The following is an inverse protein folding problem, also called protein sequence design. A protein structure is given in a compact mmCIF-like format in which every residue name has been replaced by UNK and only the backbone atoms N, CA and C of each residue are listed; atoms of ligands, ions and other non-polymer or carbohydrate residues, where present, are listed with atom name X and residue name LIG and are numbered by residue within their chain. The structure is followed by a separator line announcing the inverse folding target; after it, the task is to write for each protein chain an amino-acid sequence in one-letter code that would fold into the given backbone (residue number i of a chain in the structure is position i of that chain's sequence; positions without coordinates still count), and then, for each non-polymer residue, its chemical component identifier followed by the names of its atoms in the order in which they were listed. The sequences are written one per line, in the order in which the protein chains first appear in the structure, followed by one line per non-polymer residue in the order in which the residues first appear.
data_IF_672301508254
#
_entry.id   IF_672301508254
#
_cell.length_a   1.000
_cell.length_b   1.000
_cell.length_c   1.000
_cell.angle_alpha   90.00
_cell.angle_beta   90.00
_cell.angle_gamma   90.00
#
_symmetry.space_group_name_H-M   'P 1'
#
loop_
_entity.id
_entity.type
_entity.pdbx_description
1 polymer ?
#
# COMPACT_ATOMS: atom_id res chain seq x y z
N UNK A 1 -10.26 -27.57 -16.80
CA UNK A 1 -11.45 -26.37 -16.78
C UNK A 1 -12.45 -27.21 -16.48
N UNK A 2 -12.75 -28.61 -16.81
CA UNK A 2 -14.59 -29.30 -17.34
C UNK A 2 -14.32 -29.61 -15.89
N UNK A 3 -13.39 -30.41 -15.30
CA UNK A 3 -13.34 -31.03 -14.41
C UNK A 3 -13.77 -30.04 -12.91
N UNK A 4 -13.13 -28.70 -12.75
CA UNK A 4 -13.26 -27.82 -11.99
C UNK A 4 -15.04 -27.38 -12.08
N UNK A 5 -15.46 -27.24 -13.07
CA UNK A 5 -16.71 -26.84 -13.55
C UNK A 5 -17.46 -27.85 -13.25
N UNK A 6 -17.70 -29.24 -12.64
CA UNK A 6 -18.15 -29.99 -12.47
C UNK A 6 -18.05 -29.92 -10.66
N UNK A 7 -16.93 -30.15 -10.45
CA UNK A 7 -16.87 -29.42 -9.18
C UNK A 7 -17.47 -28.48 -8.32
N UNK A 8 -17.22 -27.37 -8.85
CA UNK A 8 -18.29 -26.28 -8.53
C UNK A 8 -19.70 -26.34 -8.68
N UNK A 9 -20.49 -26.86 -9.73
CA UNK A 9 -21.79 -27.39 -10.13
C UNK A 9 -22.55 -28.14 -8.97
N UNK A 10 -21.57 -29.35 -8.30
CA UNK A 10 -21.64 -29.91 -7.12
C UNK A 10 -21.97 -29.58 -6.00
N UNK A 11 -20.90 -28.66 -5.49
CA UNK A 11 -20.96 -27.78 -4.34
C UNK A 11 -21.87 -26.85 -4.35
N UNK A 12 -22.38 -26.20 -5.71
CA UNK A 12 -23.52 -24.76 -5.44
C UNK A 12 -24.89 -25.70 -5.39
N UNK A 13 -25.12 -27.28 -5.64
CA UNK A 13 -26.03 -27.88 -5.21
C UNK A 13 -26.16 -28.25 -3.80
N UNK A 14 -25.91 -28.18 -3.21
CA UNK A 14 -25.50 -28.55 -1.66
C UNK A 14 -25.96 -27.32 -0.34
N UNK A 15 -25.47 -25.87 -1.53
CA UNK A 15 -25.93 -24.78 -0.38
C UNK A 15 -27.36 -24.16 -0.55
N UNK A 16 -27.70 -23.41 0.17
CA UNK A 16 -29.37 -22.54 0.12
C UNK A 16 -28.64 -20.90 -0.39
N UNK A 17 -29.49 -19.94 -0.23
CA UNK A 17 -29.53 -18.93 -0.46
C UNK A 17 -28.50 -18.24 -1.55
N UNK A 18 -28.25 -16.82 -1.35
CA UNK A 18 -27.45 -15.77 -2.15
C UNK A 18 -26.45 -16.80 -2.78
N UNK A 19 -25.55 -17.44 -2.19
CA UNK A 19 -24.23 -17.90 -2.83
C UNK A 19 -24.66 -19.18 -3.51
N UNK A 20 -26.09 -19.99 -3.91
CA UNK A 20 -25.93 -20.54 -4.65
C UNK A 20 -26.27 -19.97 -6.14
N UNK A 21 -27.11 -19.06 -6.23
CA UNK A 21 -27.01 -18.06 -7.29
C UNK A 21 -25.85 -17.70 -8.27
N UNK A 22 -24.83 -17.53 -6.83
CA UNK A 22 -23.42 -16.77 -7.98
C UNK A 22 -22.85 -18.25 -8.33
N UNK A 23 -22.61 -18.92 -7.21
CA UNK A 23 -21.99 -20.03 -7.94
C UNK A 23 -22.77 -20.83 -9.26
N UNK A 24 -23.79 -20.90 -9.83
CA UNK A 24 -24.61 -21.46 -10.33
C UNK A 24 -24.24 -20.55 -11.43
N UNK A 25 -24.34 -18.80 -11.89
CA UNK A 25 -23.83 -17.97 -12.26
C UNK A 25 -22.45 -18.05 -13.11
N UNK A 26 -21.51 -18.21 -11.99
CA UNK A 26 -20.21 -18.76 -12.87
C UNK A 26 -19.69 -19.68 -13.29
N UNK A 27 -20.65 -21.10 -13.01
CA UNK A 27 -20.67 -22.19 -13.58
C UNK A 27 -20.96 -22.08 -14.63
N UNK A 28 -22.21 -21.33 -15.26
CA UNK A 28 -22.60 -21.39 -16.02
C UNK A 28 -21.95 -20.34 -17.60
N UNK A 29 -21.00 -19.57 -16.56
CA UNK A 29 -20.10 -18.44 -17.60
C UNK A 29 -19.06 -19.48 -17.94
N UNK A 30 -18.21 -20.08 -16.91
CA UNK A 30 -17.28 -21.10 -17.62
C UNK A 30 -17.74 -22.11 -18.50
N UNK A 31 -18.99 -22.42 -18.11
CA UNK A 31 -19.37 -23.83 -19.35
C UNK A 31 -19.81 -22.89 -20.90
N UNK A 32 -20.26 -21.53 -20.70
CA UNK A 32 -20.36 -20.79 -22.17
C UNK A 32 -18.87 -20.90 -22.84
N UNK A 33 -18.20 -20.15 -21.88
CA UNK A 33 -16.94 -19.66 -22.13
C UNK A 33 -15.93 -21.10 -22.87
N UNK A 34 -16.12 -22.14 -22.37
CA UNK A 34 -15.52 -23.62 -23.05
C UNK A 34 -16.18 -24.13 -24.05
N UNK A 35 -17.86 -23.85 -24.49
CA UNK A 35 -18.88 -24.02 -25.25
C UNK A 35 -18.16 -23.28 -26.82
N UNK A 36 -17.60 -21.71 -26.53
CA UNK A 36 -17.53 -20.60 -27.38
C UNK A 36 -15.80 -21.07 -27.35
N UNK A 37 -15.22 -21.47 -26.65
CA UNK A 37 -13.89 -21.79 -27.08
C UNK A 37 -13.71 -22.90 -28.09
N UNK A 38 -14.63 -23.96 -27.83
CA UNK A 38 -14.95 -24.74 -28.64
C UNK A 38 -15.28 -24.95 -29.99
N UNK A 39 -15.71 -23.96 -30.42
CA UNK A 39 -16.46 -23.68 -31.19
C UNK A 39 -15.26 -22.70 -32.40
N UNK A 40 -14.95 -21.89 -31.74
CA UNK A 40 -14.30 -20.98 -32.16
C UNK A 40 -12.64 -21.40 -32.77
N UNK A 41 -12.15 -22.74 -32.18
CA UNK A 41 -11.17 -23.35 -32.05
C UNK A 41 -11.28 -23.94 -33.60
N UNK A 42 -12.43 -24.29 -34.08
CA UNK A 42 -12.60 -25.05 -35.47
C UNK A 42 -12.44 -23.56 -36.58
N UNK A 43 -12.52 -22.35 -36.04
CA UNK A 43 -12.36 -21.22 -37.22
C UNK A 43 -11.26 -20.71 -36.92
N UNK A 44 -10.18 -20.71 -36.15
CA UNK A 44 -9.13 -19.90 -36.49
C UNK A 44 -8.96 -18.87 -35.27
N UNK A 45 -10.19 -18.73 -35.07
CA UNK A 45 -9.91 -17.50 -33.88
C UNK A 45 -9.48 -17.69 -32.73
N UNK A 46 -9.04 -19.29 -31.97
CA UNK A 46 -9.28 -19.63 -30.73
C UNK A 46 -8.00 -18.68 -29.76
N UNK A 47 -6.68 -18.21 -30.75
CA UNK A 47 -6.16 -17.07 -29.78
C UNK A 47 -6.66 -15.69 -29.70
N UNK A 48 -7.82 -15.38 -30.45
CA UNK A 48 -8.64 -14.02 -30.04
C UNK A 48 -9.24 -13.69 -28.48
N UNK A 49 -10.27 -15.34 -28.93
CA UNK A 49 -10.87 -15.41 -27.37
C UNK A 49 -10.06 -15.76 -26.27
N UNK A 50 -9.57 -16.53 -26.32
CA UNK A 50 -8.03 -17.06 -25.83
C UNK A 50 -7.61 -15.15 -24.58
N UNK A 51 -7.31 -14.34 -26.02
CA UNK A 51 -6.57 -13.15 -25.39
C UNK A 51 -8.07 -12.53 -24.27
N UNK A 52 -8.85 -12.58 -25.64
CA UNK A 52 -10.56 -11.46 -24.60
C UNK A 52 -10.61 -12.21 -22.86
N UNK A 53 -10.81 -13.50 -23.15
CA UNK A 53 -10.54 -14.54 -21.88
C UNK A 53 -9.45 -14.01 -20.81
N UNK A 54 -8.53 -13.96 -21.05
CA UNK A 54 -7.21 -13.41 -20.20
C UNK A 54 -7.11 -12.37 -20.00
N UNK A 55 -7.91 -11.26 -21.35
CA UNK A 55 -8.54 -9.64 -20.40
C UNK A 55 -8.93 -9.55 -19.60
N UNK A 56 -10.19 -10.33 -19.47
CA UNK A 56 -11.68 -10.43 -18.87
C UNK A 56 -11.11 -10.89 -17.50
N UNK A 57 -10.61 -12.12 -17.60
CA UNK A 57 -9.83 -12.69 -16.47
C UNK A 57 -9.08 -12.07 -15.63
N UNK A 58 -7.93 -10.73 -16.35
CA UNK A 58 -6.92 -10.21 -15.41
C UNK A 58 -8.30 -8.96 -15.12
N UNK A 59 -8.94 -8.17 -16.24
CA UNK A 59 -9.82 -7.37 -15.11
C UNK A 59 -10.76 -7.79 -14.19
N UNK A 60 -11.24 -9.03 -14.13
CA UNK A 60 -12.14 -9.68 -12.66
C UNK A 60 -11.02 -9.58 -12.11
N UNK A 61 -10.00 -10.30 -11.84
CA UNK A 61 -8.90 -10.56 -10.86
C UNK A 61 -8.76 -9.09 -10.26
N UNK A 62 -8.36 -8.05 -10.76
CA UNK A 62 -7.98 -6.37 -10.75
C UNK A 62 -9.13 -6.05 -9.62
N UNK A 63 -10.38 -6.37 -10.31
CA UNK A 63 -11.87 -6.09 -9.22
C UNK A 63 -12.04 -6.68 -7.76
N UNK A 64 -11.81 -8.18 -8.30
CA UNK A 64 -11.97 -8.93 -6.73
C UNK A 64 -10.44 -9.17 -6.00
N UNK A 65 -9.45 -8.84 -6.40
CA UNK A 65 -8.37 -8.22 -5.55
C UNK A 65 -7.84 -6.79 -5.11
N UNK A 66 -8.74 -6.16 -5.64
CA UNK A 66 -8.73 -4.42 -5.37
C UNK A 66 -8.95 -4.06 -3.85
N UNK A 67 -8.18 -4.87 -3.03
CA UNK A 67 -8.63 -4.04 -1.48
C UNK A 67 -9.68 -3.17 -0.99
N UNK A 68 -10.49 -3.51 -1.09
CA UNK A 68 -11.90 -2.60 -0.32
C UNK A 68 -11.83 -2.48 1.15
N UNK A 69 -10.72 -2.00 1.90
CA UNK A 69 -10.77 -1.74 3.23
C UNK A 69 -12.02 -0.88 3.21
N UNK A 70 -12.95 -1.44 4.20
CA UNK A 70 -14.19 -1.16 4.43
C UNK A 70 -13.93 0.09 5.49
N UNK A 71 -14.12 1.44 5.71
CA UNK A 71 -13.73 2.19 6.71
C UNK A 71 -15.10 2.56 6.88
N UNK A 72 -15.61 2.88 8.18
CA UNK A 72 -16.50 3.72 9.29
C UNK A 72 -16.23 5.03 8.20
N UNK A 73 -18.06 5.50 7.99
CA UNK A 73 -18.11 7.17 7.74
C UNK A 73 -16.98 7.96 9.06
N UNK A 74 -16.74 8.80 8.45
CA UNK A 74 -15.70 9.73 9.57
C UNK A 74 -16.77 11.22 9.40
N UNK A 75 -16.43 12.16 10.62
CA UNK A 75 -16.92 13.44 10.39
C UNK A 75 -16.30 14.07 9.29
N UNK A 76 -17.06 14.78 8.78
CA UNK A 76 -16.11 15.79 7.45
C UNK A 76 -14.89 17.22 8.53
N UNK A 77 -13.74 17.03 8.33
CA UNK A 77 -12.70 17.85 9.06
C UNK A 77 -13.36 19.42 8.30
N UNK A 78 -13.30 20.18 9.20
CA UNK A 78 -13.66 21.37 9.01
C UNK A 78 -12.13 22.57 8.38
N UNK A 79 -11.32 22.37 9.06
CA UNK A 79 -9.84 23.02 8.94
C UNK A 79 -8.68 21.65 8.22
N UNK A 80 -9.04 20.90 7.21
CA UNK A 80 -8.25 20.07 6.90
C UNK A 80 -7.09 20.80 6.41
N UNK A 81 -6.00 19.93 6.42
CA UNK A 81 -4.57 20.68 5.89
C UNK A 81 -3.69 19.61 5.82
N UNK A 82 -3.33 19.70 4.05
CA UNK A 82 -2.22 18.96 3.37
C UNK A 82 -0.92 19.56 3.04
N UNK A 83 0.10 19.00 3.84
CA UNK A 83 1.74 19.08 3.42
C UNK A 83 2.63 18.39 1.97
N UNK A 84 2.76 18.90 1.32
CA UNK A 84 2.84 18.55 0.56
C UNK A 84 4.57 18.99 -0.22
N UNK A 85 5.02 18.34 -1.07
CA UNK A 85 6.50 18.17 -1.46
C UNK A 85 6.56 18.27 -2.79
N UNK A 86 6.84 19.30 -3.73
CA UNK A 86 6.65 19.42 -5.10
C UNK A 86 7.89 18.86 -5.53
N UNK A 87 8.77 18.61 -5.04
CA UNK A 87 9.99 17.27 -5.24
C UNK A 87 10.17 15.80 -5.19
N UNK A 88 9.07 15.33 -4.81
CA UNK A 88 8.67 13.77 -4.20
C UNK A 88 8.34 13.55 -5.82
N UNK A 89 8.59 12.33 -5.81
CA UNK A 89 7.87 11.07 -5.92
C UNK A 89 8.08 11.49 -8.07
N UNK A 90 9.15 12.56 -8.69
CA UNK A 90 9.48 12.98 -9.88
C UNK A 90 8.62 14.01 -9.97
N UNK A 91 8.08 14.91 -9.06
CA UNK A 91 7.23 15.88 -8.87
C UNK A 91 5.34 15.28 -9.56
N UNK A 92 5.32 14.24 -8.74
CA UNK A 92 3.84 14.10 -9.27
C UNK A 92 2.69 14.83 -8.33
N UNK A 93 3.45 15.30 -7.47
CA UNK A 93 2.17 16.45 -6.87
C UNK A 93 1.86 17.80 -7.98
N UNK A 94 3.26 18.03 -8.27
CA UNK A 94 3.06 18.80 -9.06
C UNK A 94 2.78 18.96 -10.12
N UNK A 95 2.78 18.22 -10.84
CA UNK A 95 2.41 17.53 -12.12
C UNK A 95 0.68 17.45 -12.35
N UNK A 96 0.78 16.99 -11.05
CA UNK A 96 -1.11 16.69 -10.30
C UNK A 96 -1.94 17.99 -10.23
N UNK A 97 -1.17 19.48 -10.18
CA UNK A 97 -1.68 20.45 -9.29
C UNK A 97 -1.96 20.46 -7.86
N UNK A 98 -1.63 19.46 -7.51
CA UNK A 98 -2.42 19.14 -5.88
C UNK A 98 -2.26 20.20 -5.16
N UNK A 99 -1.87 21.37 -5.13
CA UNK A 99 -2.06 22.88 -4.50
C UNK A 99 -3.50 23.19 -4.91
N UNK A 100 -4.10 23.07 -5.42
CA UNK A 100 -4.93 23.71 -6.87
C UNK A 100 -6.10 23.14 -6.65
N UNK A 101 -6.16 21.88 -6.37
CA UNK A 101 -7.06 20.69 -6.44
C UNK A 101 -7.58 20.40 -4.48
N UNK A 102 -6.43 20.86 -4.29
CA UNK A 102 -6.62 20.63 -2.55
C UNK A 102 -7.34 22.02 -2.18
N UNK A 103 -7.39 23.12 -3.00
CA UNK A 103 -8.17 24.33 -1.97
C UNK A 103 -9.43 24.70 -2.28
N UNK A 104 -9.78 23.38 -4.42
CA UNK A 104 -11.28 23.36 -4.54
C UNK A 104 -11.41 22.96 -3.93
N UNK A 105 -10.94 21.86 -3.26
CA UNK A 105 -12.49 20.85 -1.54
C UNK A 105 -12.32 21.35 -0.47
N UNK A 106 -11.26 22.61 -0.73
CA UNK A 106 -11.31 23.49 0.47
C UNK A 106 -10.56 22.90 2.05
N UNK A 107 -9.46 22.21 1.19
CA UNK A 107 -7.84 21.75 1.92
C UNK A 107 -7.14 22.71 1.93
N UNK A 108 -6.45 23.58 3.20
CA UNK A 108 -5.53 24.23 3.21
C UNK A 108 -3.96 23.74 2.52
N UNK A 109 -3.39 23.69 1.62
CA UNK A 109 -2.40 23.42 0.97
C UNK A 109 -1.00 23.99 1.31
N UNK A 110 -0.05 23.32 1.74
CA UNK A 110 1.02 23.70 2.80
C UNK A 110 2.23 23.46 2.02
N UNK A 111 3.05 24.14 1.07
CA UNK A 111 4.15 23.39 0.39
C UNK A 111 5.11 23.52 0.91
N UNK A 112 5.89 22.36 0.93
CA UNK A 112 7.47 22.36 1.67
C UNK A 112 7.99 22.97 0.88
N UNK A 113 9.25 23.79 0.92
CA UNK A 113 10.03 24.38 0.22
C UNK A 113 11.34 24.31 0.58
N UNK A 114 12.08 24.64 -0.39
CA UNK A 114 13.87 23.91 0.02
C UNK A 114 13.98 25.14 1.72
N UNK A 115 14.73 24.61 2.61
CA UNK A 115 15.07 25.08 3.65
C UNK A 115 14.14 25.10 4.88
N UNK A 116 12.71 24.98 4.11
CA UNK A 116 11.51 25.04 5.44
C UNK A 116 11.47 23.51 6.64
N UNK A 117 11.37 23.70 8.10
CA UNK A 117 11.17 22.51 8.80
C UNK A 117 9.44 22.24 8.60
N UNK A 118 9.90 20.51 8.16
CA UNK A 118 8.53 20.15 8.03
C UNK A 118 8.36 19.74 8.92
N UNK A 119 8.55 19.55 10.34
CA UNK A 119 7.86 19.25 11.85
C UNK A 119 7.73 20.71 12.40
N UNK A 120 7.80 21.98 11.70
CA UNK A 120 7.39 23.18 12.42
C UNK A 120 6.21 23.72 11.49
N UNK A 121 6.51 23.41 10.37
CA UNK A 121 5.17 23.85 9.24
C UNK A 121 3.94 22.75 9.28
N UNK A 122 3.58 21.74 10.23
CA UNK A 122 2.88 20.87 10.74
C UNK A 122 2.47 21.44 11.98
N UNK A 123 3.77 21.18 12.63
CA UNK A 123 2.84 22.18 14.13
C UNK A 123 2.39 23.86 14.39
N UNK A 124 2.90 24.29 12.97
CA UNK A 124 1.68 25.73 13.04
C UNK A 124 0.79 25.40 12.19
N UNK A 125 0.09 24.83 11.82
CA UNK A 125 -0.69 24.18 10.76
C UNK A 125 -1.85 23.52 12.16
N UNK A 126 -1.52 22.86 13.07
CA UNK A 126 -2.09 22.48 13.96
C UNK A 126 -2.56 23.40 14.65
N UNK A 127 -1.21 24.22 15.14
CA UNK A 127 -1.67 25.93 16.16
C UNK A 127 -2.54 26.91 15.37
N UNK A 128 -2.50 26.64 14.42
CA UNK A 128 -3.82 27.35 13.21
C UNK A 128 -4.91 26.92 13.69
N UNK A 129 -5.37 25.54 14.46
CA UNK A 129 -6.47 24.82 14.33
C UNK A 129 -6.59 23.83 13.38
N UNK A 130 -6.22 23.00 12.46
CA UNK A 130 -6.31 21.94 11.65
C UNK A 130 -6.67 20.97 12.34
N UNK A 131 -7.72 20.52 11.76
CA UNK A 131 -8.34 19.50 12.65
C UNK A 131 -8.22 17.87 11.67
N UNK A 132 -7.54 18.01 10.98
CA UNK A 132 -7.12 17.02 9.99
C UNK A 132 -5.81 17.64 9.34
N UNK A 133 -4.91 16.44 9.04
CA UNK A 133 -3.71 16.22 8.44
C UNK A 133 -3.45 15.08 7.71
N UNK A 134 -2.64 15.67 6.14
CA UNK A 134 -2.44 15.01 5.17
C UNK A 134 -1.21 15.48 4.47
N UNK A 135 -0.29 14.16 4.11
CA UNK A 135 1.00 14.29 3.60
C UNK A 135 0.80 13.72 2.38
N UNK A 136 1.40 14.34 1.47
CA UNK A 136 1.87 14.49 -0.09
C UNK A 136 3.58 14.55 -0.34
N UNK A 137 4.27 13.29 -0.34
CA UNK A 137 5.61 13.00 -0.59
C UNK A 137 5.77 11.82 -0.68
N UNK A 138 6.93 11.33 0.05
CA UNK A 138 7.61 9.79 0.61
C UNK A 138 7.55 9.44 2.06
N UNK A 139 7.54 7.94 2.29
CA UNK A 139 6.73 7.55 3.06
C UNK A 139 7.31 7.92 4.35
N UNK A 140 9.29 8.71 4.47
CA UNK A 140 9.54 9.72 5.59
C UNK A 140 8.73 10.86 5.94
N UNK A 141 8.68 11.30 4.96
CA UNK A 141 7.49 12.72 5.02
C UNK A 141 5.71 12.53 5.73
N UNK A 142 5.40 11.22 4.80
CA UNK A 142 4.32 11.21 5.73
C UNK A 142 4.33 10.15 7.02
N UNK A 143 4.98 9.46 7.59
CA UNK A 143 5.65 9.39 8.64
C UNK A 143 5.86 10.26 9.22
N UNK A 144 6.58 11.09 9.50
CA UNK A 144 6.68 12.42 10.29
C UNK A 144 5.60 13.08 10.23
N UNK A 145 4.38 13.56 9.06
CA UNK A 145 3.33 14.41 9.56
C UNK A 145 2.54 13.13 10.30
N UNK A 146 2.34 11.68 10.00
CA UNK A 146 1.80 10.68 10.58
C UNK A 146 2.21 11.08 12.53
N UNK A 147 2.90 11.19 12.80
CA UNK A 147 3.51 10.96 14.29
C UNK A 147 3.08 12.11 14.87
N UNK A 148 3.36 13.44 14.22
CA UNK A 148 2.41 14.71 14.80
C UNK A 148 1.12 14.54 14.63
N UNK A 149 0.09 14.20 14.03
CA UNK A 149 -1.10 13.85 13.82
C UNK A 149 -1.54 12.79 14.55
N UNK A 150 -1.15 11.62 15.15
CA UNK A 150 -1.41 11.15 15.99
C UNK A 150 -1.09 11.46 17.43
N UNK A 151 0.31 12.20 17.76
CA UNK A 151 0.54 12.92 18.92
C UNK A 151 -0.61 13.98 19.63
N UNK A 152 -1.45 14.65 18.35
CA UNK A 152 -2.47 15.47 18.79
C UNK A 152 -3.80 14.83 18.19
N UNK A 153 -3.69 13.63 18.16
CA UNK A 153 -5.24 13.24 18.02
C UNK A 153 -5.63 13.41 16.99
N UNK A 154 -5.35 13.98 15.57
CA UNK A 154 -6.01 14.18 14.79
C UNK A 154 -5.77 12.54 13.65
N UNK A 155 -7.36 12.92 12.87
CA UNK A 155 -6.80 12.03 11.18
C UNK A 155 -5.94 12.51 10.68
N UNK A 156 -5.54 11.26 10.13
CA UNK A 156 -4.21 11.84 9.07
C UNK A 156 -4.88 10.68 7.86
N UNK A 157 -4.32 11.53 6.34
CA UNK A 157 -4.45 11.12 4.86
C UNK A 157 -3.13 10.87 4.04
N UNK A 158 -2.86 9.67 3.59
CA UNK A 158 -1.52 9.46 2.54
C UNK A 158 -1.88 10.16 1.22
N UNK A 159 -1.15 11.12 1.03
CA UNK A 159 -1.56 11.61 -0.65
C UNK A 159 -0.06 10.90 -1.43
N UNK A 160 -0.21 9.96 -2.58
CA UNK A 160 0.59 9.13 -2.95
C UNK A 160 1.48 9.64 -4.05
N UNK A 161 2.42 10.38 -3.63
CA UNK A 161 3.10 11.69 -4.50
C UNK A 161 4.65 11.16 -4.39
N UNK A 162 5.02 10.32 -3.72
CA UNK A 162 6.70 9.87 -3.35
C UNK A 162 6.62 8.55 -4.48
N UNK A 163 7.97 8.00 -4.58
CA UNK A 163 8.41 6.82 -5.03
C UNK A 163 7.93 5.99 -5.52
N UNK A 164 8.04 5.06 -4.16
CA UNK A 164 7.49 4.02 -3.37
C UNK A 164 6.28 3.91 -2.90
N UNK A 165 5.66 5.09 -1.96
CA UNK A 165 4.43 4.86 -1.54
C UNK A 165 4.13 3.68 -0.80
N UNK A 166 5.09 3.26 -0.06
CA UNK A 166 4.78 1.41 0.67
C UNK A 166 3.14 1.86 1.67
N UNK A 167 3.47 2.79 2.13
CA UNK A 167 2.60 3.30 3.45
C UNK A 167 1.29 3.54 2.83
N UNK A 168 1.35 4.18 1.96
CA UNK A 168 -0.24 5.00 1.47
C UNK A 168 -0.84 3.61 0.78
N UNK A 169 0.05 2.62 0.25
CA UNK A 169 -0.43 1.18 -0.38
C UNK A 169 -0.96 0.34 0.96
N UNK A 170 -0.20 -0.24 1.48
CA UNK A 170 -0.73 -0.39 3.06
C UNK A 170 -2.06 0.06 3.40
N UNK A 171 -2.32 1.16 3.62
CA UNK A 171 -3.58 1.79 3.68
C UNK A 171 -4.56 1.52 2.83
N UNK A 172 -4.47 1.09 1.77
CA UNK A 172 -5.15 0.65 0.62
C UNK A 172 -5.41 1.60 -0.02
N UNK A 173 -5.10 3.26 -0.09
CA UNK A 173 -5.06 4.02 -1.13
C UNK A 173 -4.66 3.90 -2.27
N UNK A 174 -5.10 4.65 -3.43
CA UNK A 174 -4.86 3.99 -4.70
C UNK A 174 -3.33 4.72 -5.30
N UNK A 175 -2.28 4.48 -5.06
CA UNK A 175 -1.00 5.10 -5.46
C UNK A 175 -0.87 5.69 -6.61
N UNK A 176 -1.53 5.68 -7.63
CA UNK A 176 -1.86 6.09 -9.01
C UNK A 176 -2.74 6.83 -8.94
N UNK A 177 -3.88 7.46 -7.77
CA UNK A 177 -4.35 8.62 -7.65
C UNK A 177 -4.02 10.01 -6.54
N UNK A 178 -3.47 10.67 -7.01
CA UNK A 178 -2.84 11.30 -6.11
C UNK A 178 -3.99 12.57 -5.91
N UNK A 179 -4.60 12.85 -6.83
CA UNK A 179 -6.01 13.82 -6.77
C UNK A 179 -6.61 13.08 -6.19
N UNK A 180 -7.47 12.45 -6.29
CA UNK A 180 -8.40 11.35 -6.17
C UNK A 180 -8.31 10.91 -3.90
N UNK A 181 -6.76 10.80 -3.80
CA UNK A 181 -6.63 10.58 -2.54
C UNK A 181 -6.78 11.95 -1.47
N UNK A 182 -7.03 12.96 -2.21
CA UNK A 182 -7.34 14.37 -1.59
C UNK A 182 -8.85 14.13 -0.78
N UNK A 183 -9.93 13.14 -1.36
CA UNK A 183 -11.33 12.90 -1.00
C UNK A 183 -11.66 12.16 0.35
N UNK A 184 -10.30 11.55 0.80
CA UNK A 184 -10.21 11.34 2.48
C UNK A 184 -10.16 11.83 3.44
N UNK A 185 -10.02 13.48 2.83
CA UNK A 185 -10.24 14.72 3.68
C UNK A 185 -11.91 15.14 3.78
N UNK A 186 -12.64 15.20 3.01
CA UNK A 186 -13.80 15.51 2.37
C UNK A 186 -15.30 14.81 2.74
N UNK A 187 -14.84 13.69 1.90
CA UNK A 187 -16.12 12.30 2.58
C UNK A 187 -15.38 10.80 2.86
N UNK A 188 -13.98 10.71 3.60
CA UNK A 188 -13.15 9.59 3.84
C UNK A 188 -14.13 8.89 4.91
N UNK A 189 -13.70 7.96 4.95
CA UNK A 189 -13.80 6.82 6.34
C UNK A 189 -12.97 6.74 7.07
N UNK A 190 -12.29 6.53 8.67
CA UNK A 190 -11.74 6.27 8.76
C UNK A 190 -11.31 5.08 10.28
N UNK A 191 -10.57 4.59 10.08
CA UNK A 191 -9.54 3.50 11.12
C UNK A 191 -8.37 3.95 11.59
N UNK A 192 -8.39 2.95 12.56
CA UNK A 192 -7.23 3.12 13.76
C UNK A 192 -6.48 2.41 13.25
N UNK A 193 -5.26 2.57 12.89
CA UNK A 193 -3.91 1.59 12.47
C UNK A 193 -2.77 2.44 13.82
N UNK A 194 -1.83 1.19 14.01
CA UNK A 194 -1.00 1.13 15.11
C UNK A 194 0.38 2.12 14.45
N UNK A 195 1.09 3.01 15.37
CA UNK A 195 2.32 3.68 14.67
C UNK A 195 3.27 2.79 15.50
N UNK A 196 4.60 2.53 15.48
CA UNK A 196 5.70 1.54 15.92
C UNK A 196 6.74 2.75 15.98
N UNK A 197 7.33 3.13 16.88
CA UNK A 197 8.60 3.72 17.51
C UNK A 197 9.89 2.72 18.02
N UNK A 198 11.04 3.61 17.24
CA UNK A 198 12.47 3.24 17.50
C UNK A 198 13.01 4.17 17.97
N UNK A 199 13.62 4.25 19.27
CA UNK A 199 14.58 5.27 19.99
C UNK A 199 13.97 6.55 19.30
N UNK A 200 12.47 6.90 19.64
CA UNK A 200 12.11 8.36 19.18
C UNK A 200 12.02 8.66 17.96
N UNK A 201 12.06 7.40 17.17
CA UNK A 201 11.43 7.34 15.67
C UNK A 201 10.35 6.45 15.37
N UNK A 202 9.61 7.03 14.56
CA UNK A 202 7.91 6.09 14.15
C UNK A 202 8.42 5.98 13.09
N UNK A 203 8.14 4.26 12.80
CA UNK A 203 7.91 4.11 11.27
C UNK A 203 6.66 3.12 11.59
N UNK A 204 6.03 3.52 9.97
CA UNK A 204 4.94 2.95 9.54
C UNK A 204 4.61 1.41 8.92
N UNK A 205 5.35 1.21 8.33
CA UNK A 205 5.50 -0.39 7.96
C UNK A 205 6.90 -1.14 8.09
N UNK A 206 7.77 -0.98 8.01
CA UNK A 206 9.14 -2.13 8.89
C UNK A 206 10.43 -1.25 8.94
N UNK A 207 10.80 -1.84 10.17
CA UNK A 207 12.16 -1.55 10.66
C UNK A 207 12.99 -2.94 10.61
N UNK A 208 14.23 -2.70 10.31
CA UNK A 208 14.97 -4.03 9.66
C UNK A 208 16.47 -3.86 10.08
N UNK A 209 17.03 -4.54 10.94
CA UNK A 209 18.00 -4.81 11.28
C UNK A 209 18.96 -6.12 10.97
N UNK A 210 20.14 -5.76 10.94
CA UNK A 210 21.66 -6.62 10.28
C UNK A 210 21.87 -6.75 9.03
N UNK A 211 21.92 -7.80 8.51
CA UNK A 211 22.74 -7.95 7.22
C UNK A 211 21.87 -7.22 5.91
N UNK A 212 20.36 -7.23 6.27
CA UNK A 212 19.05 -6.71 5.29
C UNK A 212 19.45 -5.34 5.34
N UNK A 213 20.11 -4.55 6.83
CA UNK A 213 19.99 -2.90 6.81
C UNK A 213 21.39 -3.00 5.51
N UNK A 214 22.51 -3.60 5.57
CA UNK A 214 24.09 -3.17 4.81
C UNK A 214 23.39 -3.13 3.92
N UNK A 215 22.61 -3.90 3.30
CA UNK A 215 22.42 -4.53 1.98
C UNK A 215 21.55 -3.62 1.32
N UNK A 216 20.48 -2.83 1.62
CA UNK A 216 19.86 -1.71 1.21
C UNK A 216 20.23 -0.04 1.42
N UNK A 217 21.47 -0.30 2.24
CA UNK A 217 22.23 0.83 1.98
C UNK A 217 23.24 1.20 1.21
N UNK A 218 23.61 0.40 0.48
CA UNK A 218 24.66 -0.06 -0.96
C UNK A 218 23.85 0.69 -1.85
N UNK A 219 24.17 1.55 -2.63
CA UNK A 219 23.84 1.79 -4.06
C UNK A 219 23.00 0.70 -5.17
N UNK A 220 23.57 -0.01 -5.08
CA UNK A 220 23.14 -1.30 -6.20
C UNK A 220 21.69 -1.60 -5.41
N UNK A 221 21.16 -1.23 -4.44
CA UNK A 221 19.79 -2.00 -4.01
C UNK A 221 19.00 -0.48 -4.88
N UNK A 222 19.15 0.38 -4.95
CA UNK A 222 18.49 1.55 -5.22
C UNK A 222 17.72 1.46 -6.53
N UNK A 223 18.33 0.54 -7.65
CA UNK A 223 17.67 0.03 -8.84
C UNK A 223 17.39 -1.02 -9.34
N UNK A 224 17.55 -2.00 -8.29
CA UNK A 224 17.38 -3.26 -8.38
C UNK A 224 16.28 -4.30 -8.64
N UNK A 225 15.61 -4.96 -9.62
CA UNK A 225 14.78 -5.93 -10.23
C UNK A 225 15.10 -6.69 -8.95
N UNK A 226 14.33 -7.62 -9.09
CA UNK A 226 14.00 -9.09 -8.06
C UNK A 226 15.49 -10.33 -8.07
N UNK A 227 15.73 -10.05 -9.45
CA UNK A 227 16.93 -10.70 -9.76
C UNK A 227 18.16 -10.11 -8.62
N UNK A 228 18.45 -9.02 -8.37
CA UNK A 228 19.66 -8.42 -7.28
C UNK A 228 19.14 -9.15 -6.49
N UNK A 229 17.86 -9.18 -5.52
CA UNK A 229 17.60 -9.69 -3.93
C UNK A 229 18.28 -11.39 -3.73
N UNK A 230 17.99 -12.00 -5.25
CA UNK A 230 18.37 -13.39 -5.16
C UNK A 230 19.71 -13.22 -5.20
N UNK A 231 20.60 -12.85 -5.69
CA UNK A 231 21.98 -12.64 -6.00
C UNK A 231 22.91 -12.06 -4.82
N UNK A 232 22.06 -11.30 -3.78
CA UNK A 232 22.98 -10.22 -2.88
C UNK A 232 23.06 -11.08 -1.76
N UNK A 233 21.60 -11.97 -1.19
CA UNK A 233 21.18 -12.85 -0.41
C UNK A 233 22.54 -14.26 0.10
N UNK A 234 22.77 -14.75 -1.07
CA UNK A 234 24.28 -15.88 -1.01
C UNK A 234 25.30 -15.21 -0.63
N UNK A 235 25.62 -14.00 -0.84
CA UNK A 235 27.04 -13.18 -0.41
C UNK A 235 26.97 -12.91 0.93
N UNK A 236 25.34 -11.87 1.37
CA UNK A 236 25.22 -11.78 2.57
C UNK A 236 25.23 -12.85 3.41
N UNK A 237 25.42 -14.11 3.08
CA UNK A 237 25.02 -15.35 3.79
C UNK A 237 26.74 -16.46 3.04
N UNK A 238 27.43 -15.52 2.54
CA UNK A 238 28.72 -16.38 1.98
C UNK A 238 30.01 -16.90 2.43
N UNK A 239 30.18 -18.07 3.07
CA UNK A 239 31.22 -18.86 3.27
C UNK A 239 32.45 -18.57 3.65
N UNK A 240 32.48 -18.43 4.69
CA UNK A 240 34.23 -18.35 5.49
C UNK A 240 34.16 -17.06 6.62
N UNK A 241 33.83 -17.40 8.04
CA UNK A 241 34.45 -16.70 9.04
C UNK A 241 33.38 -16.83 10.23
N UNK A 242 33.74 -16.47 11.24
CA UNK A 242 32.71 -17.01 12.43
C UNK A 242 32.57 -15.08 13.30
N UNK A 243 32.46 -14.26 12.51
CA UNK A 243 32.44 -12.92 12.68
C UNK A 243 30.93 -11.95 12.31
N UNK A 244 29.91 -12.65 12.09
CA UNK A 244 28.66 -12.01 11.15
C UNK A 244 28.31 -11.05 12.71
N UNK A 245 27.82 -10.44 12.95
CA UNK A 245 27.33 -9.67 13.68
C UNK A 245 26.12 -10.13 14.20
N UNK A 246 26.17 -11.23 15.52
CA UNK A 246 24.43 -11.63 15.28
C UNK A 246 23.96 -10.84 16.87
N UNK A 247 22.86 -10.55 15.87
CA UNK A 247 21.40 -9.61 16.79
C UNK A 247 21.10 -10.79 17.72
N UNK A 248 21.34 -9.96 18.63
CA UNK A 248 20.95 -10.19 20.01
C UNK A 248 19.46 -9.53 20.14
N UNK A 249 18.06 -10.54 20.85
CA UNK A 249 16.95 -9.51 20.94
C UNK A 249 16.30 -10.31 22.26
N UNK A 250 15.28 -9.54 22.85
CA UNK A 250 14.67 -9.66 23.89
C UNK A 250 13.08 -9.78 23.08
N UNK A 251 12.33 -10.74 23.40
CA UNK A 251 10.93 -10.86 23.11
C UNK A 251 9.89 -9.95 23.42
N UNK A 252 8.73 -9.62 23.58
CA UNK A 252 7.82 -8.95 24.42
C UNK A 252 7.39 -9.36 25.75
N UNK A 253 7.58 -10.63 25.97
CA UNK A 253 7.51 -11.47 26.91
C UNK A 253 8.36 -11.55 28.11
N UNK A 254 9.35 -10.64 27.43
CA UNK A 254 10.77 -10.77 28.02
C UNK A 254 11.77 -11.58 28.10
N UNK A 255 12.00 -12.72 27.01
CA UNK A 255 12.67 -13.79 26.97
C UNK A 255 13.54 -13.50 25.86
N UNK A 256 14.53 -13.62 26.11
CA UNK A 256 15.96 -13.75 25.09
C UNK A 256 15.24 -14.23 23.99
N UNK A 257 15.42 -14.18 23.12
CA UNK A 257 15.68 -15.08 21.57
C UNK A 257 17.04 -15.67 21.17
N UNK A 258 17.02 -16.64 20.24
CA UNK A 258 18.01 -17.12 19.90
C UNK A 258 18.60 -16.32 18.88
N UNK A 259 20.22 -15.70 18.69
CA UNK A 259 20.67 -15.29 17.70
C UNK A 259 20.50 -15.18 16.87
N UNK A 260 20.33 -13.62 16.02
CA UNK A 260 19.88 -13.92 14.50
C UNK A 260 20.51 -13.00 14.02
N UNK A 261 20.58 -13.35 12.33
CA UNK A 261 21.60 -12.49 11.32
C UNK A 261 20.91 -11.33 11.01
N UNK A 262 19.75 -11.50 10.85
CA UNK A 262 18.76 -10.37 10.47
C UNK A 262 17.29 -10.47 11.69
N UNK A 263 16.61 -9.10 12.12
CA UNK A 263 15.53 -8.95 12.63
C UNK A 263 14.52 -7.52 11.94
N UNK A 264 13.62 -8.43 11.52
CA UNK A 264 12.20 -7.18 10.52
C UNK A 264 11.30 -7.37 12.05
N UNK A 265 11.06 -6.14 11.94
CA UNK A 265 9.86 -5.42 13.39
C UNK A 265 8.75 -5.30 11.91
N UNK A 266 7.89 -5.03 12.12
CA UNK A 266 6.31 -4.96 11.07
C UNK A 266 5.58 -4.37 11.90
N UNK A 267 5.03 -3.43 11.17
CA UNK A 267 3.38 -2.44 11.87
C UNK A 267 2.79 -2.34 10.66
N UNK A 268 3.14 -2.97 9.74
CA UNK A 268 1.34 -2.85 8.60
C UNK A 268 0.16 -3.83 9.09
N UNK A 269 -1.09 -2.83 8.63
CA UNK A 269 -2.04 -3.25 9.03
C UNK A 269 -2.65 -4.79 8.17
#
# INVERSE_FOLDING_TARGET
MVVLAGGLGLDGLRRRGASRRIELVVAAVVLAAVVVLAVVWRTGGAALVAAVLLALGGVAARIAFAARVVRPAAPRPSRPVVIWNPRSGGGKAEKANLGAEAAARGIEAVELRPGDDLVQLVEDAVARGADALAAAGGDGTQALVATIAAREGLPFACIPAGTRNHFALDLGVDRDDVVGALDALVDGGERVVDLAEVNGRVFVNNASLGVYAEAVQRDSYRGAKTSTLLNTVPDAFGKDGPDHPTLRWTGPDGRPGPPVAALLVSNNP
#
